data_IF_587810821685
#
_entry.id   IF_587810821685
#
_cell.length_a   1.000
_cell.length_b   1.000
_cell.length_c   1.000
_cell.angle_alpha   90.00
_cell.angle_beta   90.00
_cell.angle_gamma   90.00
#
_symmetry.space_group_name_H-M   'P 1'
#
loop_
_entity.id
_entity.type
_entity.pdbx_description
1 polymer ?
#
# COMPACT_ATOMS: atom_id res chain seq x y z
N UNK A 1 -5.95 6.93 -19.43
CA UNK A 1 -4.29 6.26 -19.56
C UNK A 1 -4.42 5.92 -18.01
N UNK A 2 -4.47 4.55 -17.80
CA UNK A 2 -4.79 3.38 -16.59
C UNK A 2 -2.99 3.08 -16.48
N UNK A 3 -2.67 4.12 -15.77
CA UNK A 3 -1.37 4.20 -15.11
C UNK A 3 -1.30 2.64 -13.50
N UNK A 4 -0.99 1.72 -14.20
CA UNK A 4 -0.73 0.54 -13.08
C UNK A 4 0.69 1.15 -12.90
N UNK A 5 0.05 1.59 -11.12
CA UNK A 5 1.06 1.93 -9.73
C UNK A 5 2.22 0.20 -10.16
N UNK A 6 3.41 0.61 -9.97
CA UNK A 6 4.49 -0.71 -9.64
C UNK A 6 4.92 -0.34 -8.46
N UNK A 7 5.30 -1.21 -7.45
CA UNK A 7 5.94 -0.93 -6.25
C UNK A 7 7.14 -1.43 -6.32
N UNK A 8 7.89 -1.58 -5.70
CA UNK A 8 9.46 -2.29 -5.20
C UNK A 8 9.14 -3.47 -4.28
N UNK A 9 8.30 -4.39 -4.85
CA UNK A 9 7.96 -5.97 -3.85
C UNK A 9 9.49 -6.41 -3.92
N UNK A 10 10.27 -6.01 -4.47
CA UNK A 10 11.69 -6.81 -4.37
C UNK A 10 12.14 -6.19 -2.65
N UNK A 11 11.85 -5.13 -1.99
CA UNK A 11 12.20 -4.70 -0.77
C UNK A 11 11.44 -5.37 0.26
N UNK A 12 10.24 -6.09 -0.26
CA UNK A 12 9.46 -7.23 0.60
C UNK A 12 10.52 -8.22 1.34
N UNK A 13 11.98 -8.31 0.42
CA UNK A 13 13.08 -9.65 0.98
C UNK A 13 13.81 -9.53 1.83
N UNK A 14 13.18 -8.29 2.30
CA UNK A 14 14.02 -7.54 3.72
C UNK A 14 13.26 -7.98 5.23
N UNK A 15 13.42 -8.76 5.78
CA UNK A 15 12.98 -8.72 7.06
C UNK A 15 12.23 -7.75 8.12
N UNK A 16 13.60 -6.67 7.67
CA UNK A 16 12.78 -5.27 8.78
C UNK A 16 11.85 -4.53 7.67
N UNK A 17 11.57 -4.69 6.49
CA UNK A 17 10.88 -4.23 5.79
C UNK A 17 9.14 -4.76 5.57
N UNK A 18 9.64 -6.28 6.05
CA UNK A 18 8.36 -6.89 6.11
C UNK A 18 7.32 -6.46 7.14
N UNK A 19 8.55 -6.81 8.31
CA UNK A 19 7.83 -6.71 10.06
C UNK A 19 7.14 -5.02 9.85
N UNK A 20 8.19 -4.08 9.42
CA UNK A 20 7.33 -2.30 9.42
C UNK A 20 6.07 -2.90 7.89
N UNK A 21 6.45 -3.23 7.18
CA UNK A 21 4.80 -3.70 6.43
C UNK A 21 3.77 -4.10 7.21
N UNK A 22 3.95 -5.19 7.84
CA UNK A 22 3.28 -5.59 8.75
C UNK A 22 2.12 -4.82 9.23
N UNK A 23 3.27 -4.65 10.23
CA UNK A 23 2.63 -3.37 11.40
C UNK A 23 1.91 -2.40 10.78
N UNK A 24 2.69 -1.73 9.59
CA UNK A 24 1.73 -0.53 9.16
C UNK A 24 0.34 -1.16 8.85
N UNK A 25 0.59 -2.16 8.00
CA UNK A 25 -0.77 -2.50 7.74
C UNK A 25 -1.58 -2.97 8.79
N UNK A 26 -1.27 -3.70 9.38
CA UNK A 26 -2.28 -4.42 10.92
C UNK A 26 -3.01 -2.61 11.85
N UNK A 27 -1.74 -1.49 12.02
CA UNK A 27 -2.31 -0.67 12.60
C UNK A 27 -3.28 0.48 11.73
N UNK A 28 -2.95 0.44 10.45
CA UNK A 28 -4.32 1.28 9.81
C UNK A 28 -5.32 0.27 9.65
N UNK A 29 -5.25 -1.03 9.90
CA UNK A 29 -6.50 -2.20 9.74
C UNK A 29 -7.27 -1.74 10.88
N UNK A 30 -6.73 -1.98 12.29
CA UNK A 30 -7.29 -1.96 13.27
C UNK A 30 -8.22 -0.37 13.43
N UNK A 31 -7.40 0.61 13.32
CA UNK A 31 -7.85 1.78 12.94
C UNK A 31 -9.15 1.91 12.08
N UNK A 32 -9.16 1.34 10.82
CA UNK A 32 -10.27 1.33 10.14
C UNK A 32 -11.57 0.47 10.55
N UNK A 33 -11.24 -0.66 11.02
CA UNK A 33 -12.35 -1.22 11.79
C UNK A 33 -13.00 -0.95 13.22
N UNK A 34 -12.05 0.26 14.07
CA UNK A 34 -13.12 1.05 14.52
C UNK A 34 -14.02 1.90 14.38
N UNK A 35 -13.99 2.36 12.99
CA UNK A 35 -15.01 2.81 11.96
C UNK A 35 -15.73 2.32 11.22
N UNK A 36 -15.68 1.19 11.58
CA UNK A 36 -16.39 0.31 10.10
C UNK A 36 -18.37 0.63 10.70
N UNK A 37 -18.72 0.74 11.96
CA UNK A 37 -19.63 0.69 12.21
C UNK A 37 -20.51 1.60 11.60
N UNK A 38 -20.02 2.97 11.41
CA UNK A 38 -20.84 3.97 10.66
C UNK A 38 -20.49 3.87 9.36
N UNK A 39 -19.66 2.92 8.73
CA UNK A 39 -19.45 3.34 7.36
C UNK A 39 -19.83 2.58 6.51
N UNK A 40 -20.38 2.55 5.28
CA UNK A 40 -21.24 1.73 4.01
C UNK A 40 -20.08 0.82 3.58
N UNK A 41 -20.51 -0.41 3.66
CA UNK A 41 -19.99 -1.72 3.10
C UNK A 41 -18.66 -1.16 1.54
N UNK A 42 -19.51 -0.22 0.72
CA UNK A 42 -18.72 -0.20 -0.47
C UNK A 42 -17.29 1.17 -0.26
N UNK A 43 -17.61 2.05 0.92
CA UNK A 43 -16.59 3.14 1.05
C UNK A 43 -15.98 2.27 2.22
N UNK A 44 -16.12 1.14 3.22
CA UNK A 44 -14.99 0.46 3.88
C UNK A 44 -14.20 -0.77 2.57
N UNK A 45 -14.74 -1.16 1.78
CA UNK A 45 -14.25 -1.59 0.89
C UNK A 45 -12.95 -0.49 -0.40
N UNK A 46 -13.42 0.71 -0.02
CA UNK A 46 -12.53 1.71 -0.66
C UNK A 46 -11.68 2.29 0.06
N UNK A 47 -11.63 2.37 1.34
CA UNK A 47 -10.64 2.68 2.20
C UNK A 47 -9.67 1.64 2.54
N UNK A 48 -10.21 0.42 2.41
CA UNK A 48 -9.35 -1.07 2.58
C UNK A 48 -8.22 -0.57 0.96
N UNK A 49 -8.56 -0.11 0.00
CA UNK A 49 -7.82 -0.85 -1.15
C UNK A 49 -7.10 0.73 -1.01
N UNK A 50 -7.76 1.98 -0.04
CA UNK A 50 -6.09 3.09 -0.10
C UNK A 50 -5.33 2.80 1.06
N UNK A 51 -6.15 2.36 1.99
CA UNK A 51 -5.29 2.11 2.85
C UNK A 51 -3.64 1.13 2.11
N UNK A 52 -4.55 -0.27 1.48
CA UNK A 52 -3.17 -0.69 0.98
C UNK A 52 -2.05 0.01 -0.03
N UNK A 53 -2.71 0.66 -0.56
CA UNK A 53 -2.07 1.38 -1.62
C UNK A 53 -0.75 2.27 -1.10
N UNK A 54 -1.02 3.19 -0.21
CA UNK A 54 -0.57 4.12 0.76
C UNK A 54 -0.11 3.37 1.42
N UNK A 55 0.34 2.30 2.24
CA UNK A 55 1.15 1.40 3.25
C UNK A 55 2.12 0.86 1.95
N UNK A 56 1.87 0.34 1.25
CA UNK A 56 2.62 -0.12 -0.43
C UNK A 56 3.67 1.02 -1.15
N UNK A 57 2.82 2.11 -0.66
CA UNK A 57 3.87 3.49 -1.03
C UNK A 57 4.46 4.13 -0.07
N UNK A 58 4.23 4.02 1.02
CA UNK A 58 5.57 4.31 2.21
C UNK A 58 6.36 3.28 2.91
N UNK A 59 6.11 2.16 2.59
CA UNK A 59 7.06 1.11 2.96
C UNK A 59 7.80 0.50 1.91
N UNK A 60 7.16 0.30 0.63
CA UNK A 60 7.76 -0.05 -0.53
C UNK A 60 8.67 0.79 -1.40
N UNK A 61 8.03 2.42 -1.24
CA UNK A 61 8.49 3.35 -2.51
C UNK A 61 7.37 2.77 -3.88
N UNK A 62 7.63 3.49 -4.43
CA UNK A 62 6.94 3.49 -6.14
C UNK A 62 8.36 3.52 -6.99
N UNK A 63 8.14 2.11 -7.87
CA UNK A 63 8.84 1.96 -8.81
C UNK A 63 9.00 2.97 -9.50
N UNK A 64 10.27 3.51 -9.99
CA UNK A 64 10.47 4.14 -10.86
C UNK A 64 10.73 3.63 -11.85
N UNK A 65 9.83 3.81 -13.30
CA UNK A 65 9.80 3.55 -14.67
C UNK A 65 11.25 4.58 -14.85
N UNK A 66 12.14 3.85 -14.71
CA UNK A 66 13.37 4.03 -15.70
C UNK A 66 12.97 3.95 -16.97
N UNK A 67 12.70 5.32 -17.80
CA UNK A 67 12.50 5.37 -19.16
C UNK A 67 14.08 5.09 -19.34
N UNK A 68 14.68 4.36 -19.82
CA UNK A 68 15.42 3.52 -20.68
C UNK A 68 15.97 4.34 -21.75
N UNK A 69 16.47 5.86 -21.53
CA UNK A 69 17.15 6.71 -22.25
C UNK A 69 17.75 5.64 -23.21
N UNK A 70 16.88 6.21 -24.57
CA UNK A 70 17.71 5.17 -25.80
C UNK A 70 18.96 6.70 -26.31
N UNK A 71 19.65 6.30 -25.79
CA UNK A 71 21.11 6.97 -26.44
C UNK A 71 20.91 6.00 -28.24
#
# INVERSE_FOLDING_TARGET
PNYRKQFKVEELRNQEVRDRFAVAVSNKYQALEQLVDDMNIEEHWQQIKNIWKDTCSEVLGDKEWKNKDWI
#
